data_IF_264593425655
#
_entry.id   IF_264593425655
#
_cell.length_a   1.000
_cell.length_b   1.000
_cell.length_c   1.000
_cell.angle_alpha   90.00
_cell.angle_beta   90.00
_cell.angle_gamma   90.00
#
_symmetry.space_group_name_H-M   'P 1'
#
loop_
_entity.id
_entity.type
_entity.pdbx_description
1 polymer ?
#
# COMPACT_ATOMS: atom_id res chain seq x y z
N UNK A 1 -40.79 -14.46 9.06
CA UNK A 1 -41.88 -13.68 8.11
C UNK A 1 -42.77 -14.36 7.84
N UNK A 2 -43.93 -13.88 8.70
CA UNK A 2 -45.46 -14.19 8.81
C UNK A 2 -46.05 -14.40 7.26
N UNK A 3 -47.01 -14.77 6.69
CA UNK A 3 -47.22 -15.69 5.31
C UNK A 3 -47.98 -13.79 4.84
N UNK A 4 -49.03 -12.82 6.62
CA UNK A 4 -49.26 -11.37 6.06
C UNK A 4 -48.30 -10.38 4.98
N UNK A 5 -47.08 -10.71 5.55
CA UNK A 5 -46.07 -9.98 5.65
C UNK A 5 -45.60 -10.13 4.17
N UNK A 6 -45.14 -11.59 4.01
CA UNK A 6 -44.93 -12.24 2.85
C UNK A 6 -45.54 -11.72 0.96
N UNK A 7 -46.95 -11.74 1.72
CA UNK A 7 -48.18 -11.21 0.81
C UNK A 7 -47.72 -9.98 0.03
N UNK A 8 -47.61 -8.76 1.22
CA UNK A 8 -47.19 -7.44 1.11
C UNK A 8 -46.23 -7.27 0.17
N UNK A 9 -44.96 -7.76 0.45
CA UNK A 9 -43.73 -8.10 -0.39
C UNK A 9 -44.08 -8.70 -1.25
N UNK A 10 -45.14 -9.42 -2.05
CA UNK A 10 -45.20 -9.91 -2.79
C UNK A 10 -45.61 -8.76 -4.16
N UNK A 11 -46.97 -8.43 -3.76
CA UNK A 11 -47.71 -7.46 -4.09
C UNK A 11 -46.88 -6.14 -4.36
N UNK A 12 -46.47 -5.66 -3.49
CA UNK A 12 -45.30 -4.48 -3.74
C UNK A 12 -44.48 -4.56 -4.74
N UNK A 13 -43.62 -5.71 -5.02
CA UNK A 13 -42.60 -6.61 -5.83
C UNK A 13 -43.43 -6.44 -7.19
N UNK A 14 -44.93 -6.72 -6.92
CA UNK A 14 -45.55 -6.83 -8.69
C UNK A 14 -46.01 -5.37 -8.99
N UNK A 15 -45.73 -4.24 -8.17
CA UNK A 15 -45.90 -3.30 -8.47
C UNK A 15 -45.07 -2.12 -8.59
N UNK A 16 -43.82 -2.65 -8.26
CA UNK A 16 -42.75 -1.54 -7.68
C UNK A 16 -41.35 -2.08 -9.33
N UNK A 17 -41.37 -3.16 -9.27
CA UNK A 17 -40.72 -4.01 -9.71
C UNK A 17 -40.44 -3.85 -11.94
N UNK A 18 -39.77 -3.60 -11.90
CA UNK A 18 -40.23 -3.73 -13.79
C UNK A 18 -39.78 -4.89 -13.89
N UNK A 19 -40.31 -4.67 -15.13
CA UNK A 19 -40.38 -6.20 -16.25
C UNK A 19 -39.07 -6.66 -16.55
N UNK A 20 -38.51 -7.75 -16.90
CA UNK A 20 -37.06 -8.36 -17.40
C UNK A 20 -36.41 -7.25 -18.12
N UNK A 21 -37.39 -6.84 -19.45
CA UNK A 21 -37.01 -6.52 -21.02
C UNK A 21 -36.77 -4.62 -20.18
N UNK A 22 -37.33 -4.21 -19.13
CA UNK A 22 -37.59 -2.82 -18.88
C UNK A 22 -36.39 -3.00 -18.10
N UNK A 23 -36.61 -3.74 -17.26
CA UNK A 23 -34.69 -3.25 -16.60
C UNK A 23 -33.91 -4.04 -17.46
N UNK A 24 -33.89 -4.36 -18.15
CA UNK A 24 -32.46 -4.57 -19.48
C UNK A 24 -32.28 -3.35 -19.55
N UNK A 25 -33.20 -2.70 -20.15
CA UNK A 25 -33.21 -1.44 -21.14
C UNK A 25 -32.60 0.30 -19.88
N UNK A 26 -33.26 -0.43 -18.83
CA UNK A 26 -32.87 0.69 -17.69
C UNK A 26 -31.36 0.73 -17.21
N UNK A 27 -30.71 -0.68 -17.68
CA UNK A 27 -29.58 -1.14 -16.90
C UNK A 27 -28.56 -0.51 -18.51
N UNK A 28 -28.83 -0.53 -19.80
CA UNK A 28 -28.25 -0.08 -20.95
C UNK A 28 -28.32 1.57 -20.29
N UNK A 29 -29.12 2.23 -20.38
CA UNK A 29 -29.15 3.78 -19.72
C UNK A 29 -28.40 4.06 -18.70
N UNK A 30 -28.69 3.06 -17.92
CA UNK A 30 -27.61 3.60 -16.64
C UNK A 30 -26.51 3.71 -17.04
N UNK A 31 -25.67 2.48 -17.37
CA UNK A 31 -24.51 2.28 -18.27
C UNK A 31 -23.36 3.32 -18.76
N UNK A 32 -24.70 3.74 -19.64
CA UNK A 32 -24.17 4.84 -20.53
C UNK A 32 -24.58 6.37 -19.92
N UNK A 33 -25.08 6.45 -18.91
CA UNK A 33 -25.03 7.52 -17.78
C UNK A 33 -23.92 7.61 -16.95
N UNK A 34 -23.61 6.80 -16.43
CA UNK A 34 -22.41 6.10 -15.88
C UNK A 34 -21.35 6.81 -16.01
N UNK A 35 -20.88 6.44 -17.52
CA UNK A 35 -19.97 6.56 -18.48
C UNK A 35 -19.37 7.80 -18.53
N UNK A 36 -21.02 8.66 -18.96
CA UNK A 36 -21.09 10.21 -19.06
C UNK A 36 -21.17 10.98 -17.77
N UNK A 37 -20.45 9.62 -16.92
CA UNK A 37 -21.11 11.11 -15.79
C UNK A 37 -22.24 11.89 -15.39
N UNK A 38 -23.18 11.35 -15.84
CA UNK A 38 -24.67 12.49 -15.86
C UNK A 38 -25.35 12.21 -14.88
N UNK A 39 -24.69 12.82 -13.51
CA UNK A 39 -25.53 12.13 -12.40
C UNK A 39 -26.70 12.74 -11.77
N UNK A 40 -27.06 14.07 -12.23
CA UNK A 40 -28.47 14.79 -12.25
C UNK A 40 -29.53 13.60 -12.66
N UNK A 41 -29.42 13.33 -14.34
CA UNK A 41 -29.74 12.08 -14.87
C UNK A 41 -29.66 10.67 -14.42
N UNK A 42 -29.17 11.00 -13.45
CA UNK A 42 -29.06 8.92 -12.92
C UNK A 42 -29.72 9.30 -11.42
N UNK A 43 -29.52 10.53 -10.61
CA UNK A 43 -30.48 11.17 -9.56
C UNK A 43 -32.58 10.94 -10.33
N UNK A 44 -32.45 11.27 -11.14
CA UNK A 44 -33.58 11.64 -11.94
C UNK A 44 -34.56 9.61 -11.48
N UNK A 45 -33.56 9.28 -12.20
CA UNK A 45 -33.86 7.65 -12.39
C UNK A 45 -34.03 6.45 -11.16
N UNK A 46 -32.99 7.28 -10.37
CA UNK A 46 -32.56 7.16 -8.87
C UNK A 46 -34.04 7.06 -8.35
N UNK A 47 -34.81 8.58 -8.55
CA UNK A 47 -35.98 8.67 -7.73
C UNK A 47 -37.31 8.13 -8.38
N UNK A 48 -37.27 7.64 -9.86
CA UNK A 48 -38.40 7.13 -10.94
C UNK A 48 -38.34 5.72 -10.40
N UNK A 49 -37.30 4.66 -9.55
CA UNK A 49 -37.09 3.81 -9.68
C UNK A 49 -37.24 3.12 -8.25
N UNK A 50 -37.13 4.57 -7.47
CA UNK A 50 -37.15 4.40 -5.74
C UNK A 50 -37.43 3.41 -4.90
N UNK A 51 -38.84 2.96 -5.11
CA UNK A 51 -39.48 1.57 -4.76
C UNK A 51 -38.73 0.20 -5.29
N UNK A 52 -38.49 0.16 -6.28
CA UNK A 52 -37.88 -1.24 -7.20
C UNK A 52 -36.55 -1.34 -6.17
N UNK A 53 -36.70 -2.25 -5.36
CA UNK A 53 -35.13 -2.81 -4.70
C UNK A 53 -34.08 -3.67 -5.84
N UNK A 54 -34.32 -3.94 -7.22
CA UNK A 54 -33.72 -4.21 -8.57
C UNK A 54 -33.20 -3.79 -9.26
N UNK A 55 -33.96 -2.53 -9.28
CA UNK A 55 -33.05 -1.40 -10.48
C UNK A 55 -32.37 -0.77 -9.03
N UNK A 56 -32.29 -0.45 -8.34
CA UNK A 56 -31.13 0.35 -7.08
C UNK A 56 -30.45 -0.51 -6.99
N UNK A 57 -30.61 -1.97 -6.87
CA UNK A 57 -29.42 -3.07 -6.36
C UNK A 57 -28.36 -2.58 -7.79
N UNK A 58 -28.72 -2.58 -8.77
CA UNK A 58 -28.12 -3.18 -9.92
C UNK A 58 -27.42 -1.34 -10.35
N UNK A 59 -28.38 -0.30 -10.26
CA UNK A 59 -27.77 1.13 -9.99
C UNK A 59 -26.58 1.15 -9.70
N UNK A 60 -26.50 0.45 -7.75
CA UNK A 60 -25.45 1.15 -7.21
C UNK A 60 -24.15 0.19 -7.65
N UNK A 61 -24.63 -0.98 -8.15
CA UNK A 61 -22.96 -2.10 -8.00
C UNK A 61 -22.96 -1.09 -9.32
N UNK A 62 -23.13 -0.55 -10.79
CA UNK A 62 -22.72 0.32 -11.32
C UNK A 62 -21.84 1.58 -10.87
N UNK A 63 -22.65 1.94 -10.26
CA UNK A 63 -22.13 3.35 -9.72
C UNK A 63 -21.07 2.91 -8.93
N UNK A 64 -20.71 1.74 -8.04
CA UNK A 64 -20.09 1.69 -7.10
C UNK A 64 -18.71 1.24 -7.87
N UNK A 65 -18.56 0.79 -9.25
CA UNK A 65 -17.43 0.56 -9.92
C UNK A 65 -16.93 1.95 -10.46
N UNK A 66 -17.62 2.99 -10.52
CA UNK A 66 -17.47 4.07 -11.24
C UNK A 66 -16.36 5.30 -10.76
N UNK A 67 -16.10 4.86 -9.74
CA UNK A 67 -15.16 6.04 -8.62
C UNK A 67 -16.07 7.40 -8.55
N UNK A 68 -17.26 6.76 -8.09
CA UNK A 68 -17.99 8.27 -7.94
C UNK A 68 -17.54 9.23 -7.36
N UNK A 69 -16.14 9.23 -6.32
CA UNK A 69 -16.08 10.18 -5.42
C UNK A 69 -14.70 9.94 -5.47
N UNK A 70 -14.24 10.68 -6.65
CA UNK A 70 -12.73 10.93 -6.34
C UNK A 70 -11.98 11.69 -5.48
N UNK A 71 -12.54 12.70 -5.27
CA UNK A 71 -11.70 13.75 -4.12
C UNK A 71 -12.99 14.23 -3.52
N UNK A 72 -12.46 15.03 -2.20
CA UNK A 72 -13.41 15.94 -1.10
C UNK A 72 -14.00 16.85 -1.93
N UNK A 73 -13.34 17.34 -3.08
CA UNK A 73 -14.13 18.36 -4.33
C UNK A 73 -15.10 17.87 -5.18
N UNK A 74 -15.05 17.19 -5.75
CA UNK A 74 -15.62 15.88 -6.24
C UNK A 74 -16.82 15.47 -5.73
N UNK A 75 -16.92 15.21 -4.34
CA UNK A 75 -17.71 14.77 -3.59
C UNK A 75 -18.55 15.99 -2.95
N UNK A 76 -18.66 17.39 -3.11
CA UNK A 76 -18.80 18.27 -2.55
C UNK A 76 -19.60 18.75 -3.53
N UNK A 77 -19.82 18.38 -4.84
CA UNK A 77 -20.47 18.76 -6.26
C UNK A 77 -21.85 18.36 -6.00
N UNK A 78 -22.84 19.16 -6.13
CA UNK A 78 -24.22 19.52 -6.16
C UNK A 78 -24.81 18.11 -6.61
N UNK A 79 -24.73 17.92 -8.24
CA UNK A 79 -25.12 16.79 -8.72
C UNK A 79 -24.50 15.50 -7.96
N UNK A 80 -23.90 14.92 -7.25
CA UNK A 80 -23.36 13.59 -6.94
C UNK A 80 -24.32 13.37 -4.86
N UNK A 81 -23.91 14.98 -4.31
CA UNK A 81 -24.62 15.02 -2.59
C UNK A 81 -25.97 14.78 -3.27
N UNK A 82 -26.78 15.01 -4.27
CA UNK A 82 -28.04 14.58 -4.74
C UNK A 82 -28.74 13.34 -5.07
N UNK A 83 -27.28 12.51 -5.79
CA UNK A 83 -27.33 11.56 -6.08
C UNK A 83 -27.55 10.61 -5.09
N UNK A 84 -26.82 11.02 -4.02
CA UNK A 84 -26.68 10.58 -2.46
C UNK A 84 -28.12 10.23 -1.72
N UNK A 85 -28.49 11.59 -1.77
CA UNK A 85 -29.49 12.00 -0.84
C UNK A 85 -30.71 11.37 -1.43
N UNK A 86 -30.76 10.72 -2.63
CA UNK A 86 -31.81 10.30 -3.70
C UNK A 86 -31.26 8.67 -3.71
N UNK A 87 -30.45 8.13 -3.19
CA UNK A 87 -30.11 6.61 -3.13
C UNK A 87 -30.66 6.70 -1.38
N UNK A 88 -29.98 7.61 -0.57
CA UNK A 88 -30.88 7.15 0.52
C UNK A 88 -32.23 6.93 0.70
N UNK A 89 -33.26 7.99 -0.04
CA UNK A 89 -34.48 8.37 0.11
C UNK A 89 -35.65 7.10 -0.82
N UNK A 90 -34.89 5.61 -0.82
CA UNK A 90 -34.95 4.60 -1.42
C UNK A 90 -35.49 3.55 -0.28
N UNK A 91 -36.53 2.97 -1.16
CA UNK A 91 -36.98 1.64 -0.55
C UNK A 91 -36.01 0.91 0.08
N UNK A 92 -34.85 0.13 -1.02
CA UNK A 92 -33.74 -0.52 -0.44
C UNK A 92 -33.03 -0.09 0.83
N UNK A 93 -32.87 1.78 0.74
CA UNK A 93 -32.16 2.18 1.88
C UNK A 93 -32.88 2.32 3.63
N UNK A 94 -34.35 2.27 2.74
CA UNK A 94 -35.51 2.23 4.23
C UNK A 94 -34.97 0.74 4.65
N UNK A 95 -35.19 -0.20 4.18
CA UNK A 95 -35.04 -1.88 4.71
C UNK A 95 -34.13 -1.94 4.87
N UNK A 96 -32.89 -1.57 4.25
CA UNK A 96 -31.51 -2.06 4.65
C UNK A 96 -30.49 -1.03 5.90
N UNK A 97 -31.10 0.25 5.81
CA UNK A 97 -30.69 1.22 7.21
C UNK A 97 -29.50 2.04 6.12
N UNK A 98 -30.13 3.67 6.91
CA UNK A 98 -29.52 4.45 5.95
C UNK A 98 -27.91 4.76 7.03
N UNK A 99 -28.04 4.55 8.28
CA UNK A 99 -26.49 4.70 9.31
C UNK A 99 -25.56 3.68 9.19
N UNK A 100 -24.43 4.14 8.89
CA UNK A 100 -23.67 3.32 8.88
C UNK A 100 -22.75 2.97 9.96
N UNK A 101 -23.29 3.57 11.12
CA UNK A 101 -23.25 2.84 12.81
C UNK A 101 -23.84 2.06 12.72
N UNK A 102 -24.89 1.29 12.63
CA UNK A 102 -25.72 0.46 12.72
C UNK A 102 -25.52 -0.71 11.71
N UNK A 103 -24.88 -0.92 10.83
CA UNK A 103 -24.55 -1.75 9.94
C UNK A 103 -23.40 -2.62 10.04
N UNK A 104 -23.02 -3.67 10.30
CA UNK A 104 -21.86 -4.48 10.16
C UNK A 104 -21.07 -4.50 8.87
N UNK A 105 -19.97 -4.64 8.60
CA UNK A 105 -19.39 -4.30 7.53
C UNK A 105 -19.18 -5.16 6.90
N UNK A 106 -19.56 -6.70 7.08
CA UNK A 106 -19.82 -7.86 6.50
C UNK A 106 -21.28 -7.91 5.47
N UNK A 107 -22.41 -7.23 6.34
CA UNK A 107 -22.91 -7.52 5.70
C UNK A 107 -23.54 -6.05 4.58
N UNK A 108 -22.48 -5.15 4.51
CA UNK A 108 -22.04 -4.14 3.66
C UNK A 108 -22.62 -4.59 1.88
N UNK A 109 -23.62 -3.95 1.38
CA UNK A 109 -23.68 -4.29 0.20
C UNK A 109 -23.65 -3.16 -0.92
N UNK A 110 -22.98 -2.69 -2.13
CA UNK A 110 -22.72 -1.57 -3.10
C UNK A 110 -22.71 -0.28 -2.52
N UNK A 111 -24.09 0.08 -1.83
CA UNK A 111 -24.82 1.26 -1.38
C UNK A 111 -23.86 2.10 -0.24
N UNK A 112 -24.39 1.36 0.90
CA UNK A 112 -23.79 0.85 2.01
C UNK A 112 -21.90 1.61 1.53
N UNK A 113 -21.05 1.07 0.66
CA UNK A 113 -19.90 1.05 0.22
C UNK A 113 -19.54 2.73 -0.31
N UNK A 114 -20.25 2.95 -0.94
CA UNK A 114 -20.47 4.11 -1.41
C UNK A 114 -20.80 5.40 -1.06
N UNK A 115 -21.89 4.98 0.32
CA UNK A 115 -22.17 6.07 1.32
C UNK A 115 -20.87 6.32 2.35
N UNK A 116 -20.34 5.02 2.80
CA UNK A 116 -19.37 5.13 3.25
C UNK A 116 -17.79 5.99 2.73
N UNK A 117 -17.87 5.64 1.40
CA UNK A 117 -16.90 6.87 0.50
C UNK A 117 -17.60 8.16 0.58
N UNK A 118 -18.63 8.43 0.62
CA UNK A 118 -18.74 9.72 0.46
C UNK A 118 -19.00 10.28 1.84
N UNK A 119 -19.39 9.73 2.85
CA UNK A 119 -19.01 10.45 4.31
C UNK A 119 -18.27 10.20 4.29
N UNK A 120 -16.62 9.82 4.57
CA UNK A 120 -15.59 9.66 4.90
C UNK A 120 -14.69 11.34 3.68
N UNK A 121 -15.25 11.61 2.31
CA UNK A 121 -14.62 12.20 1.30
C UNK A 121 -15.27 13.50 2.09
N UNK A 122 -17.05 13.80 2.19
CA UNK A 122 -17.33 14.30 3.09
C UNK A 122 -16.96 15.40 4.27
N UNK A 123 -16.37 14.76 5.38
CA UNK A 123 -15.74 15.09 6.27
C UNK A 123 -14.32 15.81 6.04
N UNK A 124 -13.47 14.86 5.27
CA UNK A 124 -12.35 15.98 4.83
C UNK A 124 -12.78 17.18 4.27
N UNK A 125 -13.74 16.65 2.76
CA UNK A 125 -14.14 18.45 2.47
C UNK A 125 -14.68 19.38 3.94
N UNK A 126 -15.13 19.30 4.60
CA UNK A 126 -15.86 19.89 5.48
C UNK A 126 -14.80 20.63 6.47
N UNK A 127 -13.92 19.57 6.62
CA UNK A 127 -12.69 20.13 7.58
C UNK A 127 -12.10 21.25 6.64
N UNK A 128 -11.79 21.25 5.74
CA UNK A 128 -10.74 22.03 4.58
C UNK A 128 -11.39 23.24 4.38
N UNK A 129 -13.03 22.89 4.71
CA UNK A 129 -13.93 24.56 3.85
C UNK A 129 -14.77 24.76 5.10
N UNK A 130 -14.19 24.97 6.41
CA UNK A 130 -15.56 25.19 7.45
C UNK A 130 -16.64 26.50 7.01
N UNK A 131 -16.13 27.33 5.77
CA UNK A 131 -17.28 28.16 5.33
C UNK A 131 -18.28 27.33 4.75
N UNK A 132 -18.45 26.17 4.19
CA UNK A 132 -19.36 25.25 2.98
C UNK A 132 -20.68 25.44 3.87
N UNK A 133 -21.77 25.38 3.81
CA UNK A 133 -22.96 25.24 4.14
C UNK A 133 -23.70 23.81 4.33
N UNK A 134 -22.58 23.02 3.70
CA UNK A 134 -22.65 21.41 3.94
C UNK A 134 -22.59 21.00 5.19
N UNK A 135 -23.75 20.64 5.47
CA UNK A 135 -23.71 19.24 6.50
C UNK A 135 -22.62 18.48 7.27
N UNK A 136 -21.90 18.36 8.27
CA UNK A 136 -20.77 18.03 8.31
C UNK A 136 -20.78 16.28 8.94
N UNK A 137 -20.78 15.69 8.43
CA UNK A 137 -20.86 14.26 8.99
C UNK A 137 -21.00 14.08 10.61
N UNK A 138 -21.03 13.20 11.26
CA UNK A 138 -21.04 13.04 12.19
C UNK A 138 -19.84 12.16 12.90
N UNK A 139 -18.67 12.44 13.97
CA UNK A 139 -18.22 11.38 14.32
C UNK A 139 -18.27 10.25 14.41
N UNK A 140 -19.11 9.64 14.62
CA UNK A 140 -19.54 8.27 14.65
C UNK A 140 -20.06 7.86 13.26
N UNK A 141 -20.45 8.30 12.78
CA UNK A 141 -20.80 8.06 10.85
C UNK A 141 -19.26 7.89 10.63
N UNK A 142 -18.17 9.43 10.62
CA UNK A 142 -17.05 8.97 10.29
C UNK A 142 -16.27 8.03 10.72
N UNK A 143 -16.70 7.41 11.53
CA UNK A 143 -15.34 6.23 12.38
C UNK A 143 -16.59 5.02 11.25
N UNK A 144 -17.56 4.90 11.51
CA UNK A 144 -18.42 3.72 10.92
C UNK A 144 -17.72 3.60 9.42
N UNK A 145 -17.88 4.94 8.88
CA UNK A 145 -17.73 5.21 7.23
C UNK A 145 -15.81 4.24 7.09
N UNK A 146 -15.49 4.70 8.05
CA UNK A 146 -13.41 4.10 8.25
C UNK A 146 -13.60 2.61 7.94
N UNK A 147 -14.73 2.17 9.02
CA UNK A 147 -14.76 0.57 9.55
C UNK A 147 -15.02 0.05 8.47
N UNK A 148 -16.35 0.53 7.31
CA UNK A 148 -16.91 -0.06 6.38
C UNK A 148 -15.80 -0.47 5.70
N UNK A 149 -15.01 0.62 5.16
CA UNK A 149 -14.00 0.79 3.96
C UNK A 149 -12.71 -0.04 4.77
N UNK A 150 -12.18 0.06 5.38
CA UNK A 150 -11.24 -0.76 6.11
C UNK A 150 -11.43 -2.39 5.69
N UNK A 151 -12.52 -2.84 5.93
CA UNK A 151 -12.97 -4.23 5.60
C UNK A 151 -12.65 -4.17 4.19
N UNK A 152 -13.57 -3.39 2.92
CA UNK A 152 -13.70 -3.80 1.65
C UNK A 152 -12.81 -3.25 0.67
N UNK A 153 -12.09 -2.19 1.26
CA UNK A 153 -10.99 -1.74 0.47
C UNK A 153 -9.39 -2.92 0.71
N UNK A 154 -9.11 -3.62 2.22
CA UNK A 154 -7.45 -3.70 2.54
C UNK A 154 -6.88 -3.99 1.45
N UNK A 155 -7.76 -4.78 0.69
CA UNK A 155 -6.66 -5.23 -0.19
C UNK A 155 -6.25 -4.09 -1.88
N UNK A 156 -6.80 -3.16 -2.14
CA UNK A 156 -6.92 -2.17 -2.72
C UNK A 156 -6.10 -1.21 -2.37
N UNK A 157 -6.14 -0.99 -1.34
CA UNK A 157 -5.18 0.17 -0.51
C UNK A 157 -4.00 -0.38 -0.11
N UNK A 158 -4.05 -1.93 0.06
CA UNK A 158 -2.50 -2.19 0.10
C UNK A 158 -1.52 -2.61 -1.48
N UNK A 159 -2.58 -2.70 -1.91
CA UNK A 159 -1.87 -2.59 -3.77
C UNK A 159 -1.75 -1.11 -3.91
N UNK A 160 -2.05 -0.21 -3.81
CA UNK A 160 -1.99 0.92 -4.41
C UNK A 160 -0.70 1.77 -3.26
N UNK A 161 -0.73 1.28 -2.21
CA UNK A 161 0.14 1.78 -1.34
C UNK A 161 1.81 1.00 -1.42
N UNK A 162 1.27 -0.41 -1.75
CA UNK A 162 2.30 -1.01 -2.40
C UNK A 162 3.28 -0.67 -3.54
N UNK A 163 2.21 -0.04 -4.54
CA UNK A 163 2.94 0.76 -5.72
C UNK A 163 3.17 1.96 -5.74
N UNK A 164 2.66 2.77 -4.80
CA UNK A 164 3.37 4.28 -3.92
C UNK A 164 4.92 3.97 -3.85
N UNK A 165 4.61 2.93 -2.73
CA UNK A 165 6.38 2.48 -2.14
C UNK A 165 7.34 2.10 -3.57
N UNK A 166 6.90 1.07 -4.06
CA UNK A 166 7.91 0.53 -4.75
C UNK A 166 8.15 1.28 -6.30
N UNK A 167 7.23 1.93 -7.23
CA UNK A 167 7.19 2.73 -8.41
C UNK A 167 6.79 3.85 -8.23
N UNK A 168 6.53 4.31 -6.96
CA UNK A 168 6.08 6.27 -6.94
C UNK A 168 4.43 6.20 -7.65
N UNK A 169 4.13 5.33 -7.50
CA UNK A 169 3.02 5.24 -8.34
C UNK A 169 1.76 5.96 -7.25
N UNK A 170 1.20 7.26 -8.31
CA UNK A 170 0.01 7.87 -7.78
C UNK A 170 -1.10 6.85 -6.94
N UNK A 171 -1.40 6.95 -5.43
CA UNK A 171 -2.39 6.51 -4.69
C UNK A 171 -3.48 6.98 -5.35
N UNK A 172 -4.80 6.80 -5.34
CA UNK A 172 -6.10 7.19 -4.76
C UNK A 172 -5.70 8.41 -3.79
N UNK A 173 -6.68 9.53 -4.22
CA UNK A 173 -6.81 10.49 -2.95
C UNK A 173 -7.75 10.13 -1.84
N UNK A 174 -8.36 8.80 -1.89
CA UNK A 174 -8.96 8.43 -0.75
C UNK A 174 -7.69 7.59 0.05
N UNK A 175 -6.70 7.01 -0.91
CA UNK A 175 -5.44 5.98 0.23
C UNK A 175 -4.61 7.61 1.02
N UNK A 176 -4.48 8.33 -0.21
CA UNK A 176 -3.79 9.64 0.37
C UNK A 176 -4.10 10.26 2.00
N UNK A 177 -5.45 10.20 1.48
CA UNK A 177 -5.93 11.19 3.20
C UNK A 177 -5.97 10.11 4.07
N UNK A 178 -6.39 8.82 3.84
CA UNK A 178 -6.97 7.52 4.96
C UNK A 178 -5.59 7.34 5.85
N UNK A 179 -4.19 7.44 5.24
CA UNK A 179 -3.12 7.01 5.20
C UNK A 179 -1.94 7.93 5.55
N UNK A 180 -2.62 9.78 5.48
CA UNK A 180 -1.52 10.62 5.75
C UNK A 180 -0.54 10.91 4.85
N UNK A 181 -1.17 10.53 3.58
CA UNK A 181 0.23 10.51 2.42
C UNK A 181 -0.04 11.94 1.28
N UNK A 182 -1.14 12.45 1.84
CA UNK A 182 -2.02 13.79 0.41
C UNK A 182 -1.23 15.10 0.84
N UNK A 183 -0.67 15.32 2.09
CA UNK A 183 0.28 16.65 2.06
C UNK A 183 1.43 16.42 1.42
N UNK A 184 2.20 15.54 1.91
CA UNK A 184 3.63 15.40 1.12
C UNK A 184 3.59 14.92 -0.95
N UNK A 185 2.26 13.81 -1.31
CA UNK A 185 1.81 13.70 -2.42
C UNK A 185 1.89 15.49 -3.37
N UNK A 186 0.61 15.76 -2.74
CA UNK A 186 0.24 17.20 -3.47
C UNK A 186 1.70 18.38 -3.45
N UNK A 187 2.81 18.10 -2.34
CA UNK A 187 3.79 19.09 -2.30
C UNK A 187 4.70 18.70 -3.90
N UNK A 188 4.98 17.05 -3.52
CA UNK A 188 5.93 16.46 -4.54
C UNK A 188 4.65 16.31 -6.32
N UNK A 189 3.85 16.45 -6.33
CA UNK A 189 2.99 17.06 -7.45
C UNK A 189 2.89 18.33 -8.05
N UNK A 190 3.17 19.37 -7.04
CA UNK A 190 3.64 20.50 -7.06
C UNK A 190 5.13 20.90 -7.64
N UNK A 191 5.78 20.19 -7.15
CA UNK A 191 7.31 20.22 -7.26
C UNK A 191 7.52 20.14 -9.20
N UNK A 192 7.19 18.50 -8.94
CA UNK A 192 7.01 17.90 -10.28
C UNK A 192 6.85 18.79 -11.71
N UNK A 193 5.37 19.30 -11.25
CA UNK A 193 4.99 20.81 -12.31
C UNK A 193 5.44 21.71 -12.70
N UNK A 194 6.32 22.13 -11.68
CA UNK A 194 7.12 23.37 -11.62
C UNK A 194 8.14 23.78 -12.14
N UNK A 195 8.45 22.05 -12.87
CA UNK A 195 9.71 22.11 -13.63
C UNK A 195 11.28 22.05 -12.93
N UNK A 196 12.50 21.67 -13.55
CA UNK A 196 13.29 20.69 -12.84
C UNK A 196 14.62 21.78 -12.43
N UNK A 197 14.06 22.82 -12.11
CA UNK A 197 14.97 23.66 -11.89
C UNK A 197 14.38 24.46 -10.24
N UNK A 198 13.34 23.19 -9.58
CA UNK A 198 12.90 23.50 -8.72
C UNK A 198 13.26 22.57 -7.41
N UNK A 199 14.33 23.49 -6.74
CA UNK A 199 14.12 22.77 -5.08
C UNK A 199 14.26 20.38 -5.39
N UNK A 200 15.25 20.14 -6.39
CA UNK A 200 15.76 18.80 -6.61
C UNK A 200 15.99 18.00 -5.34
N UNK A 201 16.88 18.68 -4.46
CA UNK A 201 16.96 18.06 -2.95
C UNK A 201 15.32 17.80 -2.45
N UNK A 202 14.71 18.88 -2.40
CA UNK A 202 13.17 18.76 -1.65
C UNK A 202 12.72 17.68 -2.40
N UNK A 203 12.90 17.29 -3.60
CA UNK A 203 11.79 16.32 -4.20
C UNK A 203 12.06 14.64 -3.61
N UNK A 204 13.46 14.55 -4.35
CA UNK A 204 14.02 13.50 -3.37
C UNK A 204 13.80 12.93 -2.14
N UNK A 205 13.76 14.00 -0.77
CA UNK A 205 13.34 14.07 0.44
C UNK A 205 11.99 13.41 0.83
N UNK A 206 10.80 14.14 -0.24
CA UNK A 206 9.35 14.19 -0.34
C UNK A 206 9.50 12.38 -0.83
N UNK A 207 10.07 11.92 -1.88
CA UNK A 207 9.70 10.87 -2.32
C UNK A 207 10.37 9.53 -0.99
N UNK A 208 11.43 9.43 -0.88
CA UNK A 208 11.50 9.10 0.68
C UNK A 208 10.40 8.74 0.97
N UNK A 209 10.14 9.90 1.87
CA UNK A 209 9.17 10.14 2.72
C UNK A 209 7.69 9.73 2.62
N UNK A 210 7.51 9.73 1.38
CA UNK A 210 6.11 8.74 0.82
C UNK A 210 6.23 7.17 0.86
N UNK A 211 7.09 6.97 0.25
CA UNK A 211 8.03 5.62 0.02
C UNK A 211 7.81 5.03 1.60
N UNK A 212 8.30 5.49 2.77
CA UNK A 212 8.66 4.89 3.62
C UNK A 212 6.92 4.85 4.60
N UNK A 213 6.75 5.87 4.67
CA UNK A 213 5.06 6.06 4.99
C UNK A 213 4.33 4.97 4.50
N UNK A 214 4.19 4.84 3.07
CA UNK A 214 3.45 3.98 2.13
C UNK A 214 4.11 2.73 2.84
N UNK A 215 4.92 2.26 2.95
CA UNK A 215 5.55 0.81 3.41
C UNK A 215 4.78 1.06 4.84
N UNK A 216 5.07 1.87 5.52
CA UNK A 216 4.83 1.57 6.80
C UNK A 216 3.00 0.79 6.81
N UNK A 217 2.44 1.98 6.14
CA UNK A 217 1.36 2.24 5.96
C UNK A 217 0.21 0.75 5.27
N UNK A 218 1.35 -0.17 3.78
CA UNK A 218 0.68 -0.87 3.64
C UNK A 218 0.70 -2.53 4.54
N UNK A 219 2.28 -2.76 5.74
CA UNK A 219 2.20 -3.54 6.14
C UNK A 219 1.24 -3.41 7.69
N UNK A 220 0.75 -2.51 7.88
CA UNK A 220 0.17 -2.32 9.20
C UNK A 220 -1.59 -3.01 8.49
N UNK A 221 -2.20 -3.10 7.36
CA UNK A 221 -2.79 -3.42 6.71
C UNK A 221 -2.89 -5.05 7.09
N UNK A 222 -4.04 -5.81 7.98
CA UNK A 222 -4.35 -7.01 8.67
C UNK A 222 -4.62 -7.68 7.22
N UNK A 223 -4.46 -9.04 7.66
CA UNK A 223 -5.51 -10.34 6.78
C UNK A 223 -5.54 -9.82 5.64
N UNK A 224 -4.19 -9.62 4.64
CA UNK A 224 -3.94 -9.43 3.55
C UNK A 224 -2.51 -9.80 3.02
N UNK A 225 -2.51 -10.73 2.19
CA UNK A 225 -0.82 -10.39 1.79
C UNK A 225 -0.52 -9.90 1.32
N UNK A 226 0.51 -9.18 1.21
CA UNK A 226 1.28 -8.69 0.51
C UNK A 226 1.86 -8.72 -1.11
N UNK A 227 1.47 -7.97 -1.74
CA UNK A 227 1.99 -8.11 -3.41
C UNK A 227 2.95 -8.91 -3.76
N UNK A 228 3.17 -9.60 -4.66
CA UNK A 228 4.33 -10.36 -5.38
C UNK A 228 5.40 -9.56 -5.25
N UNK A 229 5.38 -8.20 -5.95
CA UNK A 229 6.18 -7.15 -6.63
C UNK A 229 6.84 -6.53 -5.58
N UNK A 230 6.39 -6.55 -4.31
CA UNK A 230 6.33 -5.81 -3.33
C UNK A 230 7.32 -6.69 -2.54
N UNK A 231 7.35 -7.68 -2.35
CA UNK A 231 7.82 -9.41 -1.58
C UNK A 231 9.34 -8.86 -2.74
N UNK A 232 9.65 -9.30 -3.33
CA UNK A 232 10.28 -9.37 -4.63
C UNK A 232 11.12 -8.14 -4.49
N UNK A 233 11.07 -7.31 -4.18
CA UNK A 233 11.69 -5.81 -3.81
C UNK A 233 12.10 -5.71 -3.12
N UNK A 234 11.96 -6.04 -1.50
CA UNK A 234 12.71 -6.32 -0.29
C UNK A 234 13.17 -7.48 -0.24
N UNK A 235 13.49 -8.51 -1.06
CA UNK A 235 14.03 -9.81 -1.14
C UNK A 235 15.44 -8.93 -1.79
N UNK A 236 15.32 -8.40 -3.00
CA UNK A 236 16.62 -8.04 -3.71
C UNK A 236 16.90 -6.58 -2.58
N UNK A 237 16.44 -5.92 -1.76
CA UNK A 237 17.25 -5.51 -1.10
C UNK A 237 17.85 -5.98 -0.03
N UNK A 238 17.44 -7.39 0.22
CA UNK A 238 18.17 -8.30 1.44
C UNK A 238 19.32 -8.44 0.85
N UNK A 239 18.90 -9.49 -0.68
CA UNK A 239 20.05 -9.42 -1.48
C UNK A 239 21.63 -8.34 -1.49
N UNK A 240 21.29 -7.01 -1.54
CA UNK A 240 22.08 -6.46 -1.42
C UNK A 240 22.90 -6.25 0.10
N UNK A 241 22.09 -5.79 0.90
CA UNK A 241 22.51 -5.79 2.10
C UNK A 241 23.63 -7.21 3.01
N UNK A 242 23.17 -7.93 1.54
CA UNK A 242 23.72 -9.55 2.19
C UNK A 242 25.41 -9.80 1.34
N UNK A 243 25.31 -8.51 0.74
CA UNK A 243 26.60 -8.67 -0.40
C UNK A 243 27.12 -7.24 -0.04
N UNK A 244 26.97 -6.37 0.76
CA UNK A 244 27.41 -5.10 1.20
C UNK A 244 28.18 -6.30 2.33
N UNK A 245 27.57 -6.94 3.62
CA UNK A 245 28.04 -6.95 4.83
C UNK A 245 28.89 -8.81 4.49
N UNK A 246 28.91 -9.11 3.07
CA UNK A 246 30.00 -9.71 2.73
C UNK A 246 31.58 -9.31 2.31
N UNK A 247 31.23 -8.01 1.13
CA UNK A 247 32.35 -7.41 0.92
C UNK A 247 31.93 -5.73 0.52
N UNK A 248 32.30 -5.00 1.52
CA UNK A 248 31.97 -3.55 2.13
C UNK A 248 32.22 -2.98 1.09
N UNK A 249 33.02 -3.11 0.20
CA UNK A 249 34.00 -2.05 -0.59
C UNK A 249 33.11 -2.25 -1.76
N UNK A 250 31.51 -2.76 -2.00
CA UNK A 250 30.82 -2.47 -3.19
C UNK A 250 29.76 -1.57 -2.92
N UNK A 251 29.61 -0.66 -1.74
CA UNK A 251 29.02 0.75 -1.17
C UNK A 251 29.84 1.78 -2.25
N UNK A 252 30.96 1.33 -2.59
CA UNK A 252 31.34 2.58 -4.19
C UNK A 252 31.43 2.34 -5.37
N UNK A 253 30.44 0.91 -5.74
CA UNK A 253 29.61 0.99 -7.26
C UNK A 253 28.27 1.99 -7.38
N UNK A 254 28.33 3.01 -7.34
CA UNK A 254 27.21 3.63 -7.60
C UNK A 254 26.17 3.02 -8.71
N UNK A 255 26.95 2.44 -9.62
CA UNK A 255 25.95 1.47 -10.73
C UNK A 255 25.12 0.72 -9.95
N UNK A 256 25.61 -0.13 -9.01
CA UNK A 256 24.61 -1.26 -8.55
C UNK A 256 24.43 -1.35 -7.29
N UNK A 257 24.52 0.65 -6.65
CA UNK A 257 24.22 0.38 -4.97
C UNK A 257 24.10 2.02 -5.27
N UNK A 258 22.82 2.31 -5.14
CA UNK A 258 22.26 4.17 -4.88
C UNK A 258 22.61 4.25 -3.99
N UNK A 259 22.95 5.81 -3.66
CA UNK A 259 23.42 6.27 -2.07
C UNK A 259 21.83 6.45 -1.42
N UNK A 260 20.43 6.29 -1.94
CA UNK A 260 19.59 6.41 -1.35
C UNK A 260 19.42 5.25 -0.65
N UNK A 261 19.85 3.88 -1.27
CA UNK A 261 19.69 2.81 -0.75
C UNK A 261 20.54 3.06 0.89
N UNK A 262 21.82 3.07 0.89
CA UNK A 262 22.31 3.40 1.66
C UNK A 262 22.28 4.16 2.65
N UNK A 263 21.56 5.76 2.51
CA UNK A 263 20.34 6.41 3.35
C UNK A 263 19.42 5.41 4.45
N UNK A 264 18.76 4.64 3.09
CA UNK A 264 17.30 4.18 3.78
C UNK A 264 17.75 2.79 4.98
N UNK A 265 18.83 2.76 4.64
CA UNK A 265 19.21 1.58 5.77
C UNK A 265 20.59 1.88 6.98
N UNK A 266 20.84 3.35 6.75
CA UNK A 266 21.72 3.76 7.69
C UNK A 266 23.54 3.13 7.47
N UNK A 267 23.73 2.83 5.82
CA UNK A 267 24.77 2.61 5.90
C UNK A 267 25.88 3.65 5.71
N UNK A 268 26.93 4.21 6.36
CA UNK A 268 27.63 4.78 6.22
C UNK A 268 28.65 4.41 5.17
N UNK A 269 28.74 5.12 3.67
CA UNK A 269 30.37 4.75 3.04
C UNK A 269 32.01 5.08 3.44
N UNK A 270 31.52 5.79 4.46
CA UNK A 270 32.92 6.72 4.45
C UNK A 270 33.63 5.97 6.02
N UNK A 271 33.04 5.15 6.59
CA UNK A 271 33.56 4.19 7.53
C UNK A 271 34.58 2.99 7.36
N UNK A 272 35.22 2.56 7.97
CA UNK A 272 35.85 1.50 8.29
C UNK A 272 35.10 0.16 7.65
N UNK A 273 35.76 -0.63 6.43
CA UNK A 273 35.36 -1.58 6.05
C UNK A 273 34.52 -2.77 7.07
N UNK A 274 35.21 -2.85 8.44
CA UNK A 274 34.45 -3.59 9.42
C UNK A 274 33.14 -3.35 9.81
N UNK A 275 33.14 -1.52 9.83
CA UNK A 275 32.19 -0.62 10.37
C UNK A 275 30.95 -1.44 9.14
N UNK A 276 31.07 -0.58 8.10
CA UNK A 276 30.13 -0.92 7.00
C UNK A 276 29.63 -2.48 7.11
N UNK A 277 30.43 -3.37 6.99
CA UNK A 277 29.66 -4.74 7.43
C UNK A 277 28.76 -4.99 8.20
N UNK A 278 29.29 -4.15 9.17
CA UNK A 278 28.21 -4.23 10.60
C UNK A 278 27.25 -4.04 10.46
N UNK A 279 27.00 -2.46 9.97
CA UNK A 279 25.60 -1.62 9.29
C UNK A 279 24.71 -2.37 8.66
N UNK A 280 25.64 -2.82 7.34
CA UNK A 280 24.69 -3.86 6.70
C UNK A 280 24.32 -5.39 7.05
N UNK A 281 24.98 -5.93 8.01
CA UNK A 281 24.24 -7.07 8.57
C UNK A 281 23.17 -6.67 9.81
N UNK A 282 23.48 -5.92 10.42
CA UNK A 282 22.45 -4.61 11.35
C UNK A 282 20.88 -5.03 10.27
N UNK A 283 21.18 -3.92 9.48
CA UNK A 283 19.90 -3.86 8.22
C UNK A 283 19.43 -4.71 7.69
N UNK A 284 20.39 -6.02 7.46
CA UNK A 284 19.70 -7.12 7.14
C UNK A 284 19.07 -7.95 7.93
N UNK A 285 19.22 -8.21 9.28
CA UNK A 285 18.62 -8.78 10.30
C UNK A 285 16.92 -8.22 10.57
N UNK A 286 17.09 -6.64 10.82
CA UNK A 286 16.24 -5.99 10.86
C UNK A 286 14.79 -6.01 9.33
N UNK A 287 15.32 -6.05 8.22
CA UNK A 287 14.54 -6.20 7.17
C UNK A 287 14.32 -8.00 7.20
N UNK A 288 15.33 -8.51 7.66
CA UNK A 288 14.73 -10.36 7.67
C UNK A 288 13.47 -10.33 8.86
N UNK A 289 13.71 -9.89 9.66
CA UNK A 289 13.03 -10.16 10.83
C UNK A 289 11.87 -9.37 11.17
N UNK A 290 11.50 -7.96 9.67
CA UNK A 290 10.55 -7.72 9.38
C UNK A 290 9.58 -8.66 8.00
N UNK A 291 10.56 -9.11 7.44
CA UNK A 291 9.80 -10.30 6.13
C UNK A 291 9.37 -11.78 7.30
N UNK A 292 9.60 -12.02 8.25
CA UNK A 292 9.31 -13.30 9.22
C UNK A 292 8.31 -12.99 9.51
N UNK A 293 7.73 -11.92 9.63
CA UNK A 293 6.50 -10.94 10.19
C UNK A 293 5.75 -10.74 9.42
N UNK A 294 5.85 -10.30 8.31
CA UNK A 294 4.94 -10.23 6.94
C UNK A 294 4.83 -11.76 6.22
N UNK A 295 5.53 -12.15 6.37
CA UNK A 295 5.62 -13.73 5.80
C UNK A 295 5.42 -15.00 6.59
N UNK A 296 5.66 -15.11 7.96
CA UNK A 296 5.82 -16.12 8.22
C UNK A 296 6.87 -17.18 8.03
N UNK A 297 7.88 -16.80 7.02
CA UNK A 297 8.90 -17.74 6.90
C UNK A 297 10.07 -17.40 7.57
N UNK A 298 10.80 -18.35 7.80
CA UNK A 298 12.29 -18.50 8.71
C UNK A 298 13.22 -17.57 7.81
N UNK A 299 13.80 -17.33 9.33
CA UNK A 299 14.68 -15.82 8.91
C UNK A 299 16.23 -16.64 8.46
N UNK A 300 16.66 -15.88 7.86
CA UNK A 300 18.14 -16.31 6.99
C UNK A 300 19.01 -15.84 7.48
N UNK A 301 19.09 -14.55 8.75
CA UNK A 301 20.36 -13.58 8.63
C UNK A 301 21.63 -15.23 9.32
N UNK A 302 20.73 -15.98 10.37
CA UNK A 302 22.14 -16.62 11.07
C UNK A 302 22.62 -17.33 10.09
N UNK A 303 21.86 -18.20 9.46
CA UNK A 303 22.64 -18.92 8.30
C UNK A 303 23.75 -18.41 7.41
N UNK A 304 22.76 -17.19 6.89
CA UNK A 304 24.04 -16.28 5.71
C UNK A 304 25.51 -15.83 6.54
N UNK A 305 24.98 -15.19 7.81
CA UNK A 305 26.56 -14.16 8.48
C UNK A 305 27.39 -15.58 8.85
N UNK A 306 26.75 -16.82 9.21
CA UNK A 306 27.93 -17.76 9.40
C UNK A 306 28.33 -18.85 8.02
N UNK A 307 27.86 -18.61 7.52
CA UNK A 307 28.80 -18.54 6.06
C UNK A 307 30.20 -17.07 5.56
N UNK A 308 29.19 -15.94 5.84
CA UNK A 308 30.38 -15.07 5.12
C UNK A 308 31.71 -14.90 6.57
N UNK A 309 31.01 -15.20 7.91
CA UNK A 309 32.34 -15.34 8.77
C UNK A 309 33.29 -16.17 8.66
N UNK A 310 32.84 -17.60 8.03
CA UNK A 310 33.61 -18.91 7.58
C UNK A 310 34.62 -18.20 6.77
N UNK A 311 33.93 -18.08 5.72
CA UNK A 311 34.87 -17.56 4.03
C UNK A 311 36.00 -16.31 4.45
N UNK A 312 35.56 -15.20 5.42
CA UNK A 312 36.78 -14.66 5.79
C UNK A 312 38.23 -15.12 6.42
N UNK A 313 37.61 -16.01 7.66
CA UNK A 313 38.71 -16.72 8.35
C UNK A 313 39.82 -17.59 7.47
N UNK A 314 38.91 -18.64 6.20
CA UNK A 314 39.44 -18.81 5.40
C UNK A 314 40.72 -18.12 4.45
N UNK A 315 39.83 -17.18 4.06
CA UNK A 315 41.01 -16.26 3.42
C UNK A 315 42.17 -15.72 4.11
N UNK A 316 41.42 -15.60 5.26
CA UNK A 316 42.60 -15.21 6.06
C UNK A 316 44.00 -15.79 6.46
N UNK A 317 43.88 -17.26 6.47
CA UNK A 317 44.90 -18.21 6.48
C UNK A 317 45.36 -18.25 5.67
N UNK A 318 44.87 -18.07 3.98
CA UNK A 318 45.56 -18.45 2.57
C UNK A 318 46.50 -17.43 2.50
N UNK A 319 46.41 -15.78 2.96
CA UNK A 319 47.05 -14.68 3.16
C UNK A 319 48.03 -14.59 4.39
N UNK A 320 48.36 -15.70 5.05
CA UNK A 320 49.28 -15.65 6.13
C UNK A 320 50.78 -16.05 5.33
N UNK A 321 51.74 -15.04 5.53
CA UNK A 321 52.85 -15.45 5.04
C UNK A 321 53.25 -16.69 5.41
N UNK A 322 53.81 -17.83 4.67
CA UNK A 322 54.10 -19.16 5.21
C UNK A 322 55.51 -18.87 5.59
N UNK A 323 55.60 -19.05 6.39
CA UNK A 323 56.72 -19.37 7.33
C UNK A 323 58.23 -19.94 6.57
N UNK A 324 58.87 -18.91 6.34
CA UNK A 324 59.87 -19.38 5.55
C UNK A 324 60.33 -20.62 6.26
N UNK A 325 60.52 -21.68 5.78
CA UNK A 325 61.36 -23.13 6.58
C UNK A 325 62.70 -22.74 6.78
N UNK A 326 63.26 -22.67 8.06
CA UNK A 326 64.56 -22.24 8.48
C UNK A 326 65.42 -23.40 7.73
N UNK A 327 66.03 -22.99 6.88
CA UNK A 327 67.36 -23.36 6.62
C UNK A 327 68.25 -24.20 7.49
N UNK A 328 67.96 -25.45 7.54
CA UNK A 328 68.92 -26.23 8.34
C UNK A 328 70.35 -26.46 7.72
N UNK A 329 71.16 -25.17 8.15
CA UNK A 329 72.46 -25.09 8.15
C UNK A 329 73.07 -26.45 8.27
N UNK A 330 73.15 -27.44 7.11
CA UNK A 330 73.99 -28.67 7.76
C UNK A 330 75.30 -28.67 7.79
N UNK A 331 76.11 -28.76 8.61
CA UNK A 331 77.90 -28.31 8.99
C UNK A 331 78.06 -29.41 8.51
N UNK A 332 79.64 -29.80 7.30
CA UNK A 332 80.08 -31.08 6.62
C UNK A 332 80.29 -32.01 7.66
N UNK A 333 80.24 -33.26 6.88
CA UNK A 333 80.56 -34.38 7.73
C UNK A 333 81.89 -34.39 8.16
N UNK A 334 82.37 -34.47 9.64
CA UNK A 334 83.87 -34.92 9.98
C UNK A 334 83.86 -36.86 9.57
N UNK A 335 85.26 -36.85 9.52
CA UNK A 335 85.87 -38.12 9.48
C UNK A 335 87.16 -37.99 8.76
N UNK A 336 87.99 -38.21 9.40
CA UNK A 336 89.41 -38.43 8.90
C UNK A 336 90.20 -39.43 10.13
N UNK A 337 90.45 -40.47 10.54
CA UNK A 337 91.58 -40.51 11.49
C UNK A 337 92.96 -41.31 10.81
N UNK A 338 93.94 -40.47 11.31
CA UNK A 338 95.07 -41.61 11.10
C UNK A 338 95.29 -42.42 9.96
N UNK A 339 96.42 -41.95 9.87
CA UNK A 339 98.16 -43.32 9.56
C UNK A 339 99.21 -42.07 9.28
N UNK A 340 99.95 -42.39 9.85
CA UNK A 340 101.72 -42.08 9.42
C UNK A 340 102.53 -41.79 10.47
N UNK A 341 103.33 -42.51 11.23
CA UNK A 341 104.57 -42.81 11.62
C UNK A 341 105.40 -41.74 13.06
#
# INVERSE_FOLDING_TARGET
MEMKEWIKEQQRRYLDEPRLKELTEVMKQTRVLVRKKEYRKLTELVRRYRKSEDVITQVSCLLSASYLFPTPEKTAETARSELMEALKDTYFMEKNGSRLMDIRPEETVPVHRMLAMYTFMQDVYSKENPESKQERPSPQEVRSSVRILDFHRKESDMWELCNLAVHLMPPSRYVALRYGLADDYDRLDRLNRSGPESAYDEGVILESRLCRNAEKAAESIKDVRLPDFYLERLDGELEILGRIAASPDVVHDILQISPDFLAKYGIDKNVSATERSCQAEKAYRELDARFVRMTGRRPYADELFASIRRKRENSGIENRPRQAQRTILRNPPSKGRKMGI
#
